data_IF_737892794457
#
_entry.id   IF_737892794457
#
_cell.length_a   1.000
_cell.length_b   1.000
_cell.length_c   1.000
_cell.angle_alpha   90.00
_cell.angle_beta   90.00
_cell.angle_gamma   90.00
#
_symmetry.space_group_name_H-M   'P 1'
#
loop_
_entity.id
_entity.type
_entity.pdbx_description
1 polymer ?
#
# COMPACT_ATOMS: atom_id res chain seq x y z
N UNK A 1 -10.12 0.01 20.31
CA UNK A 1 -10.05 -0.43 18.31
C UNK A 1 -8.10 -0.68 18.75
N UNK A 2 -7.92 -2.60 18.47
CA UNK A 2 -6.28 -2.57 18.45
C UNK A 2 -5.35 -2.49 17.40
N UNK A 3 -4.39 -1.68 17.29
CA UNK A 3 -2.94 -0.97 16.87
C UNK A 3 -2.13 -1.89 16.49
N UNK A 4 -1.96 -3.30 15.80
CA UNK A 4 -0.59 -3.72 16.13
C UNK A 4 0.27 -3.16 15.31
N UNK A 5 0.62 -2.48 14.05
CA UNK A 5 1.84 -1.34 13.93
C UNK A 5 1.16 -0.76 13.46
N UNK A 6 2.47 0.54 12.95
CA UNK A 6 2.01 1.81 12.80
C UNK A 6 1.40 1.86 11.33
N UNK A 7 0.68 3.20 11.30
CA UNK A 7 0.13 2.98 10.26
C UNK A 7 0.71 4.59 9.31
N UNK A 8 0.82 4.69 8.41
CA UNK A 8 1.44 6.26 7.55
C UNK A 8 -0.69 6.95 7.22
N UNK A 9 -0.34 7.94 8.38
CA UNK A 9 -1.78 8.37 7.71
C UNK A 9 -1.96 10.13 7.21
N UNK A 10 -2.60 9.96 6.01
CA UNK A 10 -2.79 11.95 5.32
C UNK A 10 -4.24 11.63 5.37
N UNK A 11 -4.84 13.34 5.42
CA UNK A 11 -5.72 13.26 5.24
C UNK A 11 -6.15 13.16 4.09
N UNK A 12 -7.68 12.87 3.47
CA UNK A 12 -8.46 13.01 1.98
C UNK A 12 -7.29 14.44 1.32
N UNK A 13 -7.49 15.15 2.37
CA UNK A 13 -7.80 16.70 1.81
C UNK A 13 -6.36 17.04 1.21
N UNK A 14 -4.94 16.74 2.40
CA UNK A 14 -3.90 16.82 2.03
C UNK A 14 -3.46 16.43 0.81
N UNK A 15 -3.55 14.69 0.84
CA UNK A 15 -3.68 13.79 -0.47
C UNK A 15 -4.11 14.15 -2.05
N UNK A 16 -5.25 14.87 -1.94
CA UNK A 16 -5.74 15.35 -2.87
C UNK A 16 -4.97 16.76 -3.39
N UNK A 17 -4.60 17.52 -2.69
CA UNK A 17 -3.76 18.67 -3.21
C UNK A 17 -2.70 18.36 -3.56
N UNK A 18 -1.89 17.57 -2.83
CA UNK A 18 -0.39 16.99 -3.61
C UNK A 18 -0.67 15.82 -4.79
N UNK A 19 -1.88 15.46 -5.25
CA UNK A 19 -2.34 14.43 -6.30
C UNK A 19 -2.51 15.51 -7.48
N UNK A 20 -3.81 16.79 -7.34
CA UNK A 20 -4.38 16.99 -8.03
C UNK A 20 -3.06 18.07 -9.44
N UNK A 21 -2.41 18.47 -9.16
CA UNK A 21 -1.50 18.95 -10.26
C UNK A 21 -1.26 17.89 -11.41
N UNK A 22 -1.08 16.93 -10.51
CA UNK A 22 -1.10 15.74 -12.11
C UNK A 22 -2.28 14.59 -12.63
N UNK A 23 -3.28 14.57 -11.35
CA UNK A 23 -4.72 14.39 -11.80
C UNK A 23 -5.69 14.83 -11.11
N UNK A 24 -5.65 16.26 -11.13
CA UNK A 24 -6.96 16.84 -10.78
C UNK A 24 -7.66 17.37 -11.83
N UNK A 25 -8.94 18.43 -11.88
CA UNK A 25 -9.96 18.99 -12.66
C UNK A 25 -8.51 19.66 -14.29
N UNK A 26 -8.28 20.17 -13.48
CA UNK A 26 -7.34 21.09 -14.53
C UNK A 26 -5.67 20.72 -14.50
N UNK A 27 -5.64 19.46 -14.65
CA UNK A 27 -3.79 19.30 -14.62
C UNK A 27 -3.95 18.75 -16.06
N UNK A 28 -2.64 18.57 -16.47
CA UNK A 28 -2.18 18.37 -17.91
C UNK A 28 -2.62 16.98 -18.24
N UNK A 29 -2.95 16.60 -19.47
CA UNK A 29 -3.35 15.50 -20.32
C UNK A 29 -2.87 13.87 -19.16
N UNK A 30 -3.48 13.04 -18.95
CA UNK A 30 -2.76 11.96 -18.77
C UNK A 30 -1.66 11.29 -18.72
N UNK A 31 -2.05 11.12 -20.25
CA UNK A 31 -0.18 10.94 -20.83
C UNK A 31 0.69 11.55 -20.27
N UNK A 32 0.73 13.09 -20.58
CA UNK A 32 2.04 13.61 -19.94
C UNK A 32 2.32 13.32 -18.48
N UNK A 33 1.08 13.62 -17.73
CA UNK A 33 1.13 13.41 -16.01
C UNK A 33 1.29 12.16 -15.80
N UNK A 34 1.43 10.68 -16.43
CA UNK A 34 1.79 9.70 -16.12
C UNK A 34 3.25 9.67 -16.46
N UNK A 35 3.75 9.77 -17.93
CA UNK A 35 5.21 10.30 -18.47
C UNK A 35 5.96 10.86 -17.40
N UNK A 36 5.67 12.05 -16.48
CA UNK A 36 6.10 12.61 -15.68
C UNK A 36 5.96 12.34 -14.40
N UNK A 37 5.19 11.45 -13.98
CA UNK A 37 5.23 10.78 -12.42
C UNK A 37 6.07 9.43 -12.67
N UNK A 38 5.48 8.55 -13.51
CA UNK A 38 5.70 6.71 -13.73
C UNK A 38 7.24 7.31 -14.76
N UNK A 39 7.37 7.75 -15.31
CA UNK A 39 8.93 8.06 -16.36
C UNK A 39 9.75 8.61 -15.16
N UNK A 40 9.65 8.66 -13.72
CA UNK A 40 10.77 8.94 -13.50
C UNK A 40 11.73 7.92 -12.74
N UNK A 41 12.47 7.68 -12.14
CA UNK A 41 13.24 6.52 -11.64
C UNK A 41 13.14 6.64 -9.85
N UNK A 42 12.45 5.29 -9.68
CA UNK A 42 12.41 5.33 -8.45
C UNK A 42 13.03 5.96 -7.35
N UNK A 43 14.07 5.59 -7.62
CA UNK A 43 15.21 6.01 -6.50
C UNK A 43 15.45 7.91 -6.28
N UNK A 44 14.85 8.56 -7.42
CA UNK A 44 14.63 9.87 -8.12
C UNK A 44 13.52 10.33 -6.99
N UNK A 45 12.67 9.76 -7.68
CA UNK A 45 10.97 9.88 -7.19
C UNK A 45 10.70 9.74 -5.44
N UNK A 46 11.42 8.47 -5.03
CA UNK A 46 11.80 8.48 -2.99
C UNK A 46 12.26 9.73 -2.66
N UNK A 47 13.27 10.53 -3.13
CA UNK A 47 13.91 11.31 -2.97
C UNK A 47 13.04 12.34 -2.76
N UNK A 48 12.24 12.89 -3.94
CA UNK A 48 11.51 14.15 -3.88
C UNK A 48 9.99 13.22 -2.93
N UNK A 49 9.39 12.54 -2.90
CA UNK A 49 8.55 11.89 -1.81
C UNK A 49 9.04 11.99 -0.39
N UNK A 50 10.06 12.14 -0.17
CA UNK A 50 10.51 12.60 1.55
C UNK A 50 9.64 14.06 1.62
N UNK A 51 10.57 14.61 0.65
CA UNK A 51 10.24 16.79 0.80
C UNK A 51 8.77 16.67 0.87
N UNK A 52 8.13 16.21 -0.06
CA UNK A 52 6.40 15.99 -0.15
C UNK A 52 5.77 15.64 0.86
N UNK A 53 6.12 14.65 1.92
CA UNK A 53 5.76 13.54 2.85
C UNK A 53 6.43 14.79 3.95
N UNK A 54 7.01 15.34 3.99
CA UNK A 54 7.51 16.76 5.32
C UNK A 54 6.36 17.78 5.22
N UNK A 55 6.30 18.23 4.00
CA UNK A 55 5.06 18.87 3.64
C UNK A 55 4.02 18.59 4.27
N UNK A 56 3.09 17.25 3.68
CA UNK A 56 1.87 16.44 4.31
C UNK A 56 1.98 16.59 5.89
N UNK A 57 2.87 16.45 6.31
CA UNK A 57 3.26 16.13 7.81
C UNK A 57 2.85 17.21 8.79
N UNK A 58 3.53 18.29 7.88
CA UNK A 58 3.33 19.76 8.64
C UNK A 58 1.78 20.15 8.27
N UNK A 59 1.44 20.03 6.98
CA UNK A 59 -0.06 20.24 6.83
C UNK A 59 -1.26 19.83 7.56
N UNK A 60 -0.94 18.63 7.96
CA UNK A 60 -2.36 17.31 9.05
C UNK A 60 -1.16 16.99 10.22
N UNK A 61 -0.92 18.27 10.48
CA UNK A 61 0.36 18.15 11.88
C UNK A 61 -0.85 18.38 13.40
N UNK A 62 -2.14 18.90 13.46
CA UNK A 62 -2.98 18.89 14.73
C UNK A 62 -3.59 17.26 14.41
N UNK A 63 -3.79 16.57 13.34
CA UNK A 63 -4.46 15.19 13.33
C UNK A 63 -3.52 14.56 13.88
N UNK A 64 -2.04 14.78 13.30
CA UNK A 64 -1.09 13.47 14.04
C UNK A 64 -1.13 13.69 15.22
N UNK A 65 -1.03 14.84 15.43
CA UNK A 65 -0.60 15.28 16.74
C UNK A 65 -1.51 14.54 17.94
N UNK A 66 -2.76 14.63 17.68
CA UNK A 66 -4.15 14.27 18.18
C UNK A 66 -4.79 12.71 18.16
N UNK A 67 -3.44 12.74 16.86
CA UNK A 67 -3.14 10.73 16.61
C UNK A 67 -2.33 9.84 18.03
N UNK A 68 -1.31 10.72 17.66
CA UNK A 68 0.01 10.00 18.70
C UNK A 68 -0.86 10.22 20.31
N UNK A 69 -1.37 11.64 20.90
CA UNK A 69 -1.26 11.91 21.93
C UNK A 69 -3.21 10.57 22.48
N UNK A 70 -3.41 10.17 21.74
CA UNK A 70 -4.78 8.95 21.28
C UNK A 70 -3.58 7.78 21.86
N UNK A 71 -2.59 7.61 21.56
CA UNK A 71 -1.89 6.40 21.74
C UNK A 71 -2.04 5.82 20.15
N UNK A 72 -2.24 6.04 19.10
CA UNK A 72 -2.52 5.89 17.75
C UNK A 72 -0.77 6.08 16.98
N UNK A 73 -0.40 4.76 16.87
CA UNK A 73 1.25 5.07 16.22
C UNK A 73 1.00 5.15 14.52
N UNK A 74 1.18 6.20 14.88
CA UNK A 74 1.84 7.34 13.25
C UNK A 74 2.89 6.53 12.41
N UNK A 75 3.31 6.71 11.01
CA UNK A 75 5.03 7.04 10.94
C UNK A 75 4.95 7.55 9.31
N UNK A 76 5.84 8.01 8.64
CA UNK A 76 5.91 8.64 7.47
C UNK A 76 6.03 7.54 6.53
N UNK A 77 5.91 6.62 6.34
CA UNK A 77 5.95 5.73 5.03
C UNK A 77 7.90 4.69 5.48
N UNK A 78 7.83 4.48 4.13
CA UNK A 78 9.28 3.62 4.20
C UNK A 78 10.27 4.89 4.05
N UNK A 79 11.22 4.70 5.02
CA UNK A 79 12.35 5.60 4.89
C UNK A 79 11.58 7.13 4.65
N UNK A 80 10.80 7.28 5.18
CA UNK A 80 9.89 8.73 5.33
C UNK A 80 9.27 9.08 3.97
N UNK A 81 8.91 8.17 3.09
CA UNK A 81 8.88 8.44 1.89
C UNK A 81 7.35 8.45 1.74
N UNK A 82 6.49 8.62 2.71
CA UNK A 82 5.26 8.38 2.19
C UNK A 82 4.65 7.23 1.70
N UNK A 83 2.57 7.92 1.50
CA UNK A 83 2.29 6.87 0.88
C UNK A 83 2.96 6.08 -0.15
N UNK A 84 3.07 6.61 -1.45
CA UNK A 84 3.17 6.35 -2.58
C UNK A 84 4.22 5.17 -2.63
N UNK A 85 5.61 4.66 -2.42
CA UNK A 85 6.41 3.99 -1.36
C UNK A 85 6.00 3.13 -0.76
N UNK A 86 5.37 3.31 0.54
CA UNK A 86 4.76 2.29 1.43
C UNK A 86 3.84 1.47 0.92
N UNK A 87 2.76 2.26 -0.33
CA UNK A 87 1.88 1.50 -1.33
C UNK A 87 2.87 0.57 -2.37
N UNK A 88 3.76 0.76 -3.09
CA UNK A 88 4.30 -0.14 -3.82
C UNK A 88 5.68 -0.91 -3.44
N UNK A 89 5.98 -0.86 -1.84
CA UNK A 89 6.78 -2.10 -0.56
C UNK A 89 5.81 -2.66 -0.65
N UNK A 90 4.66 -2.49 0.24
CA UNK A 90 3.77 -3.04 0.78
C UNK A 90 2.21 -3.50 0.52
N UNK A 91 2.27 -2.41 -0.48
CA UNK A 91 0.38 -3.02 -1.18
C UNK A 91 -0.54 -2.59 0.36
N UNK A 92 -0.05 -1.70 1.10
CA UNK A 92 -1.08 -1.19 2.27
C UNK A 92 -0.16 -0.79 3.69
N UNK A 93 -0.93 -0.63 4.82
CA UNK A 93 0.16 0.03 6.07
C UNK A 93 -0.27 1.77 5.76
N UNK A 94 -1.30 1.93 4.93
CA UNK A 94 -1.34 3.40 5.14
C UNK A 94 -2.95 3.82 5.39
N UNK A 95 -3.54 5.10 5.87
CA UNK A 95 -4.76 5.36 6.29
C UNK A 95 -5.26 6.54 5.14
N UNK A 96 -6.33 6.76 4.17
CA UNK A 96 -6.24 7.97 3.62
C UNK A 96 -7.52 8.39 4.62
N UNK A 97 -7.36 9.05 5.42
CA UNK A 97 -7.97 9.83 6.73
C UNK A 97 -9.63 10.87 5.81
N UNK A 98 -10.81 10.09 5.96
CA UNK A 98 -11.88 11.06 5.45
C UNK A 98 -12.62 11.51 6.87
N UNK A 99 -12.39 11.44 7.84
CA UNK A 99 -12.79 11.86 9.48
C UNK A 99 -12.63 11.22 10.49
N UNK A 100 -12.19 9.81 10.04
CA UNK A 100 -12.24 8.56 11.71
C UNK A 100 -10.87 8.68 12.60
N UNK A 101 -9.78 9.88 11.76
CA UNK A 101 -8.67 10.07 12.66
C UNK A 101 -8.97 10.97 14.00
N UNK A 102 -10.23 11.59 13.71
CA UNK A 102 -10.82 12.89 14.31
C UNK A 102 -10.98 12.03 15.32
N UNK A 103 -12.40 11.01 15.63
CA UNK A 103 -12.56 10.38 16.30
C UNK A 103 -12.03 9.77 17.66
N UNK A 104 -10.82 9.31 16.55
CA UNK A 104 -9.73 9.15 17.37
C UNK A 104 -8.82 9.92 18.51
N UNK A 105 -8.89 11.05 17.80
CA UNK A 105 -7.81 12.41 18.14
C UNK A 105 -8.94 12.60 19.47
N UNK A 106 -10.46 12.57 19.35
CA UNK A 106 -10.78 13.23 20.24
C UNK A 106 -11.04 12.19 21.17
N UNK A 107 -10.84 10.87 21.60
CA UNK A 107 -10.75 10.16 22.27
C UNK A 107 -12.20 9.37 22.73
N UNK A 108 -13.25 9.18 21.44
CA UNK A 108 -14.31 8.77 20.96
C UNK A 108 -13.94 7.37 20.81
N UNK A 109 -12.62 7.08 20.29
CA UNK A 109 -12.33 5.62 19.64
C UNK A 109 -10.87 5.40 20.58
N UNK A 110 -11.25 4.42 21.92
CA UNK A 110 -9.97 3.42 22.69
C UNK A 110 -8.52 3.30 21.54
N UNK A 111 -7.61 3.39 21.69
CA UNK A 111 -6.77 2.75 21.40
C UNK A 111 -5.80 1.81 21.85
N UNK A 112 -5.94 0.31 21.77
CA UNK A 112 -4.62 -0.19 22.59
C UNK A 112 -3.57 -0.88 21.37
N UNK A 113 -2.46 -0.12 21.45
CA UNK A 113 -1.37 0.15 20.53
C UNK A 113 -0.05 -1.21 21.02
N UNK A 114 0.45 -1.68 19.90
CA UNK A 114 1.51 -2.87 20.06
C UNK A 114 1.25 -3.98 20.65
N UNK A 115 0.59 -4.54 21.23
CA UNK A 115 0.35 -5.59 21.85
C UNK A 115 -0.73 -6.61 20.66
N UNK A 116 0.03 -7.90 20.58
CA UNK A 116 -0.76 -8.69 19.87
C UNK A 116 -1.58 -9.57 20.38
N UNK A 117 -2.77 -10.23 19.99
CA UNK A 117 -3.90 -10.94 20.15
C UNK A 117 -3.35 -12.39 20.69
N UNK A 118 -2.78 -12.75 21.64
CA UNK A 118 -2.95 -14.46 22.22
C UNK A 118 -3.64 -15.11 22.12
N UNK A 119 -5.13 -14.43 22.44
CA UNK A 119 -6.67 -15.83 22.77
C UNK A 119 -7.59 -14.98 22.74
N UNK A 120 -8.91 -15.07 22.06
CA UNK A 120 -9.77 -15.27 21.67
C UNK A 120 -10.82 -15.58 23.07
N UNK A 121 -11.30 -14.90 24.06
CA UNK A 121 -12.02 -15.30 24.92
C UNK A 121 -13.32 -14.99 24.99
N UNK A 122 -14.02 -15.70 25.63
CA UNK A 122 -15.49 -15.47 25.63
C UNK A 122 -16.18 -14.65 25.72
N UNK A 123 -15.31 -13.44 26.32
CA UNK A 123 -15.82 -11.98 26.66
C UNK A 123 -15.01 -10.90 25.92
N UNK A 124 -14.04 -11.28 25.77
CA UNK A 124 -13.40 -10.81 24.70
C UNK A 124 -12.12 -10.67 23.99
N UNK A 125 -10.52 -10.36 24.27
CA UNK A 125 -9.29 -10.52 24.09
C UNK A 125 -8.36 -10.25 24.78
N UNK A 126 -7.29 -11.21 25.11
CA UNK A 126 -6.03 -11.65 25.87
C UNK A 126 -4.73 -10.72 25.02
N UNK A 127 -4.09 -10.21 25.55
CA UNK A 127 -3.08 -9.67 24.89
C UNK A 127 -1.72 -10.18 25.56
N UNK A 128 -0.76 -9.58 25.20
CA UNK A 128 0.59 -10.53 25.44
C UNK A 128 1.17 -9.77 26.82
N UNK A 129 0.64 -8.23 26.88
CA UNK A 129 1.16 -8.06 28.38
C UNK A 129 0.14 -8.93 29.07
N UNK A 130 -0.54 -9.51 28.78
CA UNK A 130 -1.82 -10.20 29.82
C UNK A 130 -3.24 -9.23 30.39
N UNK A 131 -3.24 -7.98 29.85
CA UNK A 131 -4.43 -7.31 29.64
C UNK A 131 -5.64 -8.46 29.00
N UNK A 132 -6.98 -8.17 29.57
CA UNK A 132 -7.76 -8.21 29.23
C UNK A 132 -8.74 -7.49 28.98
N UNK A 133 -9.15 -7.18 27.29
CA UNK A 133 -10.14 -6.27 26.67
C UNK A 133 -11.54 -6.63 26.40
N UNK A 134 -12.31 -6.78 27.25
CA UNK A 134 -13.51 -7.51 27.26
C UNK A 134 -14.48 -6.43 26.06
N UNK A 135 -15.28 -7.35 25.28
CA UNK A 135 -16.11 -6.73 24.25
C UNK A 135 -16.89 -7.43 24.06
N UNK A 136 -18.07 -6.99 24.20
CA UNK A 136 -19.41 -7.91 23.15
C UNK A 136 -19.27 -8.14 21.91
N UNK A 137 -18.67 -7.54 20.56
CA UNK A 137 -18.48 -7.90 19.52
C UNK A 137 -16.88 -7.56 19.05
N UNK A 138 -16.19 -8.72 18.69
CA UNK A 138 -14.92 -8.60 17.98
C UNK A 138 -14.71 -8.65 16.39
N UNK A 139 -14.35 -7.60 15.50
CA UNK A 139 -14.15 -7.05 14.34
C UNK A 139 -13.00 -7.61 13.50
N UNK A 140 -12.79 -8.32 12.95
CA UNK A 140 -11.39 -8.92 12.02
C UNK A 140 -11.20 -7.68 10.96
N UNK A 141 -10.93 -6.88 11.31
CA UNK A 141 -10.36 -5.45 10.24
C UNK A 141 -8.65 -5.68 9.74
N UNK A 142 -8.57 -7.50 9.48
CA UNK A 142 -7.39 -7.14 9.76
C UNK A 142 -6.52 -7.20 8.09
N UNK A 143 -7.16 -6.68 6.93
CA UNK A 143 -6.93 -6.39 5.72
C UNK A 143 -6.72 -7.68 4.95
N UNK A 144 -5.99 -7.86 3.70
CA UNK A 144 -6.15 -9.11 2.78
C UNK A 144 -4.11 -9.45 3.25
N UNK A 145 -4.45 -10.81 2.15
CA UNK A 145 -3.02 -11.60 2.59
C UNK A 145 -2.58 -10.62 0.82
N UNK A 146 -1.46 -11.72 0.20
CA UNK A 146 -0.70 -11.16 -0.59
C UNK A 146 -1.45 -11.96 -1.61
N UNK A 147 -1.08 -11.30 -2.97
CA UNK A 147 -1.80 -11.76 -4.08
C UNK A 147 -1.00 -13.14 -4.83
N UNK A 148 -0.30 -13.91 -3.90
CA UNK A 148 0.74 -14.77 -4.10
C UNK A 148 -0.23 -16.22 -2.99
N UNK A 149 -0.76 -15.65 -2.23
CA UNK A 149 -0.96 -16.77 -1.34
C UNK A 149 -2.65 -16.40 -1.98
N UNK A 150 -3.33 -15.63 -2.17
CA UNK A 150 -4.47 -16.15 -3.43
C UNK A 150 -4.18 -16.61 -4.46
N UNK A 151 -3.37 -16.75 -4.74
CA UNK A 151 -3.04 -17.58 -6.26
C UNK A 151 -2.86 -19.02 -5.83
N UNK A 152 -2.17 -19.35 -4.73
CA UNK A 152 -1.99 -20.64 -3.89
C UNK A 152 -3.56 -21.12 -3.62
N UNK A 153 -4.25 -20.28 -3.23
CA UNK A 153 -6.05 -20.72 -2.61
C UNK A 153 -6.61 -21.04 -4.07
N UNK A 154 -6.18 -20.19 -5.29
CA UNK A 154 -6.79 -20.25 -6.39
C UNK A 154 -6.66 -21.73 -7.63
N UNK A 155 -5.33 -21.51 -7.37
CA UNK A 155 -4.48 -22.36 -8.51
C UNK A 155 -3.40 -23.70 -7.42
N UNK A 156 -3.57 -24.09 -6.20
CA UNK A 156 -2.79 -24.78 -5.94
C UNK A 156 -1.25 -24.61 -5.67
N UNK A 157 -1.15 -25.25 -4.93
CA UNK A 157 1.02 -25.27 -4.20
C UNK A 157 1.78 -25.03 -5.55
N UNK A 158 1.18 -26.10 -6.30
CA UNK A 158 1.90 -26.26 -7.60
C UNK A 158 2.54 -25.04 -8.66
N UNK A 159 1.35 -23.89 -8.84
CA UNK A 159 1.43 -22.59 -9.18
C UNK A 159 2.09 -22.01 -8.73
N UNK A 160 1.33 -21.14 -7.09
CA UNK A 160 1.93 -20.38 -6.22
C UNK A 160 3.39 -20.84 -5.90
N UNK A 161 4.12 -21.96 -5.91
CA UNK A 161 5.60 -21.92 -5.94
C UNK A 161 6.53 -21.70 -6.63
N UNK A 162 6.01 -21.60 -7.89
CA UNK A 162 6.25 -21.01 -9.11
C UNK A 162 6.26 -19.42 -9.38
N UNK A 163 5.41 -18.75 -8.68
CA UNK A 163 5.47 -17.60 -8.64
C UNK A 163 6.28 -16.57 -7.82
N UNK A 164 7.47 -15.72 -7.87
CA UNK A 164 7.78 -14.73 -7.78
C UNK A 164 6.95 -14.11 -6.36
N UNK A 165 7.43 -12.94 -5.53
CA UNK A 165 6.55 -12.28 -4.82
C UNK A 165 5.94 -11.12 -5.28
N UNK A 166 5.04 -10.67 -4.90
CA UNK A 166 4.14 -9.42 -5.37
C UNK A 166 4.43 -8.36 -4.43
N UNK A 167 4.54 -7.05 -5.22
CA UNK A 167 5.19 -6.08 -5.07
C UNK A 167 5.88 -6.01 -4.10
N UNK A 168 6.73 -5.08 -3.51
CA UNK A 168 8.22 -4.31 -3.11
C UNK A 168 9.15 -4.25 -4.47
N UNK A 169 10.26 -3.63 -4.12
CA UNK A 169 11.33 -3.10 -4.66
C UNK A 169 11.89 -4.49 -5.20
N UNK A 170 12.66 -4.87 -6.31
CA UNK A 170 13.92 -4.97 -6.62
C UNK A 170 15.20 -4.51 -6.81
N UNK A 171 16.24 -5.59 -7.23
CA UNK A 171 17.61 -4.98 -6.96
C UNK A 171 18.04 -3.26 -7.76
N UNK A 172 17.23 -3.41 -8.69
CA UNK A 172 17.17 -2.34 -10.02
C UNK A 172 16.05 -1.39 -9.05
N UNK A 173 15.21 -1.52 -8.29
CA UNK A 173 14.81 -0.33 -7.48
C UNK A 173 12.98 -0.33 -8.50
N UNK A 174 12.98 -1.53 -9.02
CA UNK A 174 11.91 -1.80 -9.76
C UNK A 174 10.90 -2.23 -8.81
N UNK A 175 9.57 -2.57 -9.63
CA UNK A 175 8.07 -3.30 -8.63
C UNK A 175 8.40 -4.53 -9.09
N UNK A 176 8.76 -5.75 -8.14
CA UNK A 176 8.57 -6.84 -8.22
C UNK A 176 7.08 -7.42 -8.97
N UNK A 177 7.15 -7.87 -9.65
CA UNK A 177 6.12 -9.29 -9.93
C UNK A 177 5.00 -8.23 -10.67
N UNK A 178 4.62 -7.20 -10.67
CA UNK A 178 3.43 -6.80 -10.96
C UNK A 178 3.47 -6.07 -12.29
N UNK A 179 3.04 -6.39 -13.47
CA UNK A 179 2.95 -6.00 -14.97
C UNK A 179 4.29 -6.68 -15.57
N UNK A 180 5.21 -7.73 -14.96
CA UNK A 180 6.08 -8.23 -15.36
C UNK A 180 6.15 -9.53 -15.46
N UNK A 181 6.85 -10.53 -15.67
CA UNK A 181 7.42 -11.94 -15.51
C UNK A 181 6.84 -12.39 -13.77
N UNK A 182 5.95 -13.28 -13.70
CA UNK A 182 5.55 -14.03 -12.39
C UNK A 182 6.39 -15.05 -12.03
N UNK A 183 6.94 -15.59 -13.01
CA UNK A 183 7.96 -16.96 -12.68
C UNK A 183 7.11 -18.05 -13.48
N UNK A 184 6.09 -18.10 -13.29
CA UNK A 184 4.79 -19.18 -14.18
C UNK A 184 4.70 -18.83 -15.50
N UNK A 185 4.95 -19.32 -16.55
CA UNK A 185 4.80 -19.23 -17.40
C UNK A 185 3.47 -18.55 -18.28
N UNK A 186 2.81 -17.95 -18.66
CA UNK A 186 1.53 -17.78 -19.36
C UNK A 186 0.41 -17.12 -18.15
N UNK A 187 1.20 -17.02 -17.17
CA UNK A 187 0.48 -16.13 -15.57
C UNK A 187 1.40 -14.97 -15.33
N UNK A 188 0.22 -13.64 -15.08
CA UNK A 188 0.51 -12.49 -14.90
C UNK A 188 0.25 -11.55 -13.65
N UNK A 189 0.54 -10.83 -13.05
CA UNK A 189 -0.14 -10.03 -11.89
C UNK A 189 -0.46 -8.46 -12.53
N UNK A 190 -1.32 -8.22 -12.11
CA UNK A 190 -1.54 -6.87 -12.27
C UNK A 190 -2.69 -6.63 -11.57
N UNK A 191 -2.48 -5.35 -10.99
CA UNK A 191 -3.00 -4.74 -10.05
C UNK A 191 -3.11 -3.00 -9.30
N UNK A 192 -3.76 -2.11 -9.07
CA UNK A 192 -3.08 -0.60 -9.29
C UNK A 192 -4.60 0.06 -9.01
N UNK A 193 -3.99 1.63 -8.52
CA UNK A 193 -4.94 2.66 -9.10
C UNK A 193 -5.04 2.33 -10.71
N UNK A 194 -6.25 3.71 -11.03
CA UNK A 194 -6.43 3.66 -12.21
C UNK A 194 -4.94 4.27 -12.96
N UNK A 195 -4.03 5.40 -12.56
CA UNK A 195 -3.15 5.49 -13.06
C UNK A 195 -2.25 4.67 -13.12
N UNK A 196 -1.98 3.80 -12.63
CA UNK A 196 -0.91 2.52 -12.38
C UNK A 196 -1.84 1.61 -14.14
N UNK A 197 -2.83 1.50 -13.77
CA UNK A 197 -3.70 0.13 -14.59
C UNK A 197 -3.36 0.25 -16.24
N UNK A 198 -3.47 2.45 -16.27
CA UNK A 198 -3.19 2.88 -17.57
C UNK A 198 -1.93 2.74 -18.05
N UNK A 199 -1.03 2.94 -17.43
CA UNK A 199 0.38 3.09 -17.69
C UNK A 199 0.97 1.78 -17.94
N UNK A 200 1.03 0.30 -16.94
CA UNK A 200 1.20 -0.49 -17.13
C UNK A 200 0.69 -1.94 -17.94
N UNK A 201 -0.99 -1.70 -18.13
CA UNK A 201 -1.34 -2.66 -18.78
C UNK A 201 -1.01 -2.15 -20.63
N UNK A 202 -0.73 -1.42 -21.18
CA UNK A 202 0.28 -1.47 -22.48
C UNK A 202 1.30 -2.17 -22.53
N UNK A 203 2.26 -1.77 -21.72
CA UNK A 203 3.50 -2.57 -21.06
C UNK A 203 2.96 -4.21 -20.91
N UNK A 204 2.07 -4.76 -20.59
CA UNK A 204 2.36 -6.43 -19.90
C UNK A 204 1.39 -6.36 -21.27
N UNK A 205 0.70 -5.87 -21.83
CA UNK A 205 -0.17 -6.08 -23.21
C UNK A 205 0.84 -6.37 -24.50
N UNK A 206 1.84 -5.63 -24.79
CA UNK A 206 3.10 -5.44 -25.60
C UNK A 206 4.13 -6.51 -25.06
N UNK A 207 4.13 -7.23 -24.10
CA UNK A 207 5.13 -8.20 -23.98
C UNK A 207 4.68 -9.46 -24.27
N UNK A 208 3.07 -9.86 -24.04
CA UNK A 208 2.38 -10.51 -23.91
C UNK A 208 2.42 -11.15 -25.22
N UNK A 209 1.90 -10.05 -26.18
CA UNK A 209 1.73 -10.08 -27.44
C UNK A 209 3.43 -10.29 -28.01
N UNK A 210 4.58 -9.63 -27.81
CA UNK A 210 5.52 -10.35 -28.70
C UNK A 210 5.69 -11.87 -28.32
N UNK A 211 5.34 -12.23 -27.23
CA UNK A 211 5.41 -14.04 -26.76
C UNK A 211 4.78 -14.79 -27.76
N UNK A 212 3.82 -13.99 -27.92
CA UNK A 212 2.00 -14.80 -28.73
C UNK A 212 2.84 -15.08 -30.65
N UNK A 213 3.19 -13.63 -30.44
CA UNK A 213 4.05 -13.39 -32.22
C UNK A 213 5.15 -14.29 -32.42
N UNK A 214 5.71 -14.74 -31.28
CA UNK A 214 7.32 -15.32 -31.73
C UNK A 214 8.44 -14.35 -31.96
N UNK A 215 8.23 -13.17 -31.16
CA UNK A 215 9.04 -11.99 -31.15
C UNK A 215 10.21 -12.33 -30.34
N UNK A 216 9.55 -12.95 -29.30
CA UNK A 216 10.64 -12.97 -27.91
C UNK A 216 9.79 -14.18 -26.87
N UNK A 217 10.96 -14.98 -26.00
CA UNK A 217 10.67 -16.31 -25.19
C UNK A 217 9.81 -15.40 -24.03
N UNK A 218 9.09 -16.52 -23.03
CA UNK A 218 8.69 -16.02 -21.96
C UNK A 218 10.36 -15.69 -21.02
N UNK A 219 10.97 -16.64 -21.24
CA UNK A 219 12.74 -16.19 -20.83
C UNK A 219 13.38 -15.12 -21.10
N UNK A 220 13.13 -14.93 -22.44
CA UNK A 220 13.51 -13.26 -22.49
C UNK A 220 13.49 -11.85 -21.94
N UNK A 221 12.16 -12.27 -21.08
CA UNK A 221 11.85 -10.96 -20.53
C UNK A 221 12.77 -10.12 -19.56
#
# INVERSE_FOLDING_TARGET
MVQRSSTYVVTIKSNNAAFSPLYGENSPANEDSDVLFLGMPNAVLKKLQVEGTSALCEADKEILAGLEKAGFKTDKGIDDSGIWFKYLQRGGGYYLDSGCSQLIADGKIAIKQGQEIVEVLPTGLKLTDGEILEADEIVWATGYGSMRSHCRTIFGDKVADQVHDVWGMDEEGEVRTMWRKSGHPGFWFMAGNLALCRWYSRMLALQIKAIEEGLSGYEDL
#
